data_IF_161916509900
#
_entry.id   IF_161916509900
#
_cell.length_a   1.000
_cell.length_b   1.000
_cell.length_c   1.000
_cell.angle_alpha   90.00
_cell.angle_beta   90.00
_cell.angle_gamma   90.00
#
_symmetry.space_group_name_H-M   'P 1'
#
loop_
_entity.id
_entity.type
_entity.pdbx_description
1 polymer ?
#
# COMPACT_ATOMS: atom_id res chain seq x y z
N UNK A 1 6.15 -0.89 20.60
CA UNK A 1 6.06 -1.64 19.99
C UNK A 1 5.38 -1.90 18.85
N UNK A 2 4.79 -2.52 17.88
CA UNK A 2 4.45 -2.50 16.71
C UNK A 2 3.01 -3.96 16.97
N UNK A 3 1.81 -3.61 17.09
CA UNK A 3 0.69 -4.46 17.45
C UNK A 3 0.55 -5.21 16.50
N UNK A 4 0.06 -6.40 16.99
CA UNK A 4 -0.03 -7.72 16.27
C UNK A 4 -0.76 -7.67 14.72
N UNK A 5 -1.43 -6.88 14.40
CA UNK A 5 -2.07 -6.74 13.40
C UNK A 5 -1.42 -5.53 12.33
N UNK A 6 -0.17 -5.02 12.68
CA UNK A 6 1.05 -4.24 11.56
C UNK A 6 2.04 -5.28 11.78
N UNK A 7 2.27 -6.32 12.26
CA UNK A 7 3.12 -7.13 12.29
C UNK A 7 2.74 -8.41 11.24
N UNK A 8 1.44 -8.97 11.22
CA UNK A 8 0.79 -9.27 10.26
C UNK A 8 0.61 -8.97 9.01
N UNK A 9 0.21 -7.94 8.70
CA UNK A 9 0.11 -6.76 7.37
C UNK A 9 2.06 -7.24 7.02
N UNK A 10 2.94 -6.56 7.67
CA UNK A 10 4.31 -6.86 7.28
C UNK A 10 4.54 -8.50 6.65
N UNK A 11 4.44 -9.55 7.54
CA UNK A 11 4.79 -10.70 7.28
C UNK A 11 3.92 -11.22 6.02
N UNK A 12 2.33 -10.90 5.35
CA UNK A 12 1.76 -11.22 4.05
C UNK A 12 2.39 -10.61 3.40
N UNK A 13 2.75 -9.08 3.20
CA UNK A 13 3.63 -8.23 2.18
C UNK A 13 4.70 -8.94 1.95
N UNK A 14 5.66 -9.47 2.67
CA UNK A 14 6.91 -9.74 2.78
C UNK A 14 6.83 -11.30 1.87
N UNK A 15 5.63 -12.14 2.49
CA UNK A 15 5.15 -12.52 1.53
C UNK A 15 5.15 -13.12 -0.10
N UNK A 16 4.65 -12.06 0.03
CA UNK A 16 4.32 -11.97 -1.87
C UNK A 16 5.22 -10.71 -2.47
N UNK A 17 6.51 -10.09 -1.55
CA UNK A 17 7.52 -9.28 -2.26
C UNK A 17 8.31 -10.23 -3.29
N UNK A 18 8.67 -10.62 -3.95
CA UNK A 18 9.28 -11.40 -5.15
C UNK A 18 9.45 -10.30 -6.47
N UNK A 19 10.75 -10.06 -6.57
CA UNK A 19 11.01 -9.58 -7.95
C UNK A 19 10.54 -10.87 -8.88
N UNK A 20 10.20 -10.59 -10.09
CA UNK A 20 9.93 -11.23 -11.56
C UNK A 20 9.58 -10.80 -12.60
N UNK A 21 11.13 -11.03 -13.55
CA UNK A 21 10.68 -10.77 -14.80
C UNK A 21 9.50 -11.57 -15.59
N UNK A 22 7.92 -11.47 -15.64
CA UNK A 22 7.02 -11.99 -16.55
C UNK A 22 7.40 -12.25 -17.67
N UNK A 23 7.39 -11.05 -18.49
CA UNK A 23 7.62 -11.01 -19.91
C UNK A 23 8.93 -10.27 -20.48
N UNK A 24 9.15 -9.73 -21.68
CA UNK A 24 10.00 -9.03 -22.01
C UNK A 24 9.98 -7.47 -21.55
N UNK A 25 8.86 -7.27 -21.59
CA UNK A 25 8.29 -5.69 -21.18
C UNK A 25 7.39 -5.90 -19.75
N UNK A 26 7.11 -6.99 -18.86
CA UNK A 26 6.51 -6.54 -17.91
C UNK A 26 7.17 -7.63 -16.33
N UNK A 27 6.76 -6.92 -15.47
CA UNK A 27 8.04 -6.92 -14.34
C UNK A 27 7.08 -7.07 -13.36
N UNK A 28 6.78 -7.58 -11.57
CA UNK A 28 6.21 -7.54 -11.07
C UNK A 28 7.24 -8.15 -9.29
N UNK A 29 6.62 -7.78 -8.38
CA UNK A 29 7.11 -8.10 -7.17
C UNK A 29 7.96 -7.40 -6.70
N UNK A 30 8.89 -6.37 -6.84
CA UNK A 30 9.67 -5.72 -6.28
C UNK A 30 9.36 -4.71 -5.21
N UNK A 31 8.40 -4.66 -5.01
CA UNK A 31 7.54 -3.82 -3.82
C UNK A 31 6.14 -4.50 -4.00
N UNK A 32 5.93 -5.28 -2.57
CA UNK A 32 4.59 -5.15 -1.77
C UNK A 32 4.27 -4.33 -1.08
N UNK A 33 2.93 -4.08 -1.09
CA UNK A 33 1.71 -3.93 -0.15
C UNK A 33 1.10 -4.80 0.61
N UNK A 34 0.45 -4.18 1.67
CA UNK A 34 -0.76 -4.65 2.35
C UNK A 34 -1.45 -3.56 3.02
N UNK A 35 -2.99 -3.82 3.13
CA UNK A 35 -3.67 -2.66 3.34
C UNK A 35 -4.68 -3.54 4.64
N UNK A 36 -4.95 -2.56 5.44
CA UNK A 36 -6.15 -3.36 6.38
C UNK A 36 -7.51 -2.72 5.98
N UNK A 37 -8.54 -3.85 5.92
CA UNK A 37 -9.50 -3.59 5.68
C UNK A 37 -10.45 -2.79 6.76
N UNK A 38 -11.46 -2.26 6.64
CA UNK A 38 -12.53 -1.63 8.12
C UNK A 38 -13.49 -2.62 8.79
N UNK A 39 -13.12 -4.24 8.10
CA UNK A 39 -13.68 -5.60 8.61
C UNK A 39 -12.70 -6.00 9.34
N UNK A 40 -11.09 -5.39 9.16
CA UNK A 40 -10.05 -6.57 9.58
C UNK A 40 -9.26 -7.50 8.48
N UNK A 41 -9.68 -7.31 7.67
CA UNK A 41 -9.30 -8.03 6.65
C UNK A 41 -7.97 -7.47 5.76
N UNK A 42 -6.92 -8.28 5.60
CA UNK A 42 -5.49 -7.59 4.98
C UNK A 42 -5.50 -8.32 3.42
N UNK A 43 -5.26 -6.92 2.29
CA UNK A 43 -5.32 -7.49 1.37
C UNK A 43 -3.98 -6.92 1.05
N UNK A 44 -3.57 -7.84 -0.37
CA UNK A 44 -1.81 -7.26 -0.81
C UNK A 44 -1.66 -7.43 -1.85
N UNK A 45 -0.94 -6.76 -2.36
CA UNK A 45 -0.88 -6.25 -3.88
C UNK A 45 1.04 -5.97 -4.09
N UNK A 46 1.10 -6.26 -5.28
CA UNK A 46 2.76 -6.32 -5.82
C UNK A 46 2.89 -4.98 -6.85
N UNK A 47 4.08 -4.52 -6.85
CA UNK A 47 3.36 -3.38 -8.45
C UNK A 47 3.94 -4.30 -9.35
N UNK A 48 3.31 -3.73 -10.07
CA UNK A 48 3.64 -4.31 -11.65
C UNK A 48 4.22 -2.92 -12.63
N UNK A 49 5.39 -3.54 -13.49
CA UNK A 49 6.58 -2.17 -14.36
C UNK A 49 6.25 -3.22 -15.43
N UNK A 50 5.56 -2.24 -16.63
CA UNK A 50 5.39 -2.25 -17.90
C UNK A 50 5.55 -1.01 -18.91
N UNK A 51 6.24 -1.05 -19.97
CA UNK A 51 6.24 -0.44 -20.98
C UNK A 51 4.58 0.77 -20.72
N UNK A 52 4.61 2.16 -21.81
CA UNK A 52 3.17 2.36 -22.08
C UNK A 52 2.48 2.70 -20.66
N UNK A 53 3.45 3.04 -19.76
CA UNK A 53 2.81 3.76 -18.00
C UNK A 53 1.25 2.52 -17.71
N UNK A 54 1.46 1.56 -18.08
CA UNK A 54 0.22 0.44 -17.70
C UNK A 54 0.42 0.35 -16.67
N UNK A 55 1.71 0.00 -15.91
CA UNK A 55 1.63 -0.34 -14.34
C UNK A 55 1.32 -0.12 -13.21
N UNK A 56 1.15 -0.47 -12.18
CA UNK A 56 0.53 0.01 -10.85
C UNK A 56 1.33 0.14 -9.52
N UNK A 57 1.26 0.68 -8.96
CA UNK A 57 2.20 0.55 -7.71
C UNK A 57 1.52 -0.35 -6.72
N UNK A 58 2.22 -1.32 -5.98
CA UNK A 58 1.87 -2.10 -4.81
C UNK A 58 0.68 -1.62 -3.77
N UNK A 59 0.91 -0.46 -3.50
CA UNK A 59 -0.56 -0.13 -3.23
C UNK A 59 -1.79 0.34 -3.56
N UNK A 60 -1.94 0.83 -4.74
CA UNK A 60 -3.16 0.74 -5.41
C UNK A 60 -3.39 -0.67 -5.54
N UNK A 61 -2.73 -1.17 -6.15
CA UNK A 61 -2.91 -3.46 -6.72
C UNK A 61 -3.66 -3.76 -5.40
N UNK A 62 -3.16 -3.47 -4.47
CA UNK A 62 -3.64 -4.04 -2.99
C UNK A 62 -5.14 -3.18 -2.74
N UNK A 63 -5.15 -2.34 -3.34
CA UNK A 63 -6.13 -1.53 -3.00
C UNK A 63 -7.51 -1.81 -3.82
N UNK A 64 -7.23 -2.00 -4.93
CA UNK A 64 -7.96 -2.52 -6.02
C UNK A 64 -8.41 -4.30 -5.58
N UNK A 65 -7.55 -4.93 -5.07
CA UNK A 65 -7.81 -5.96 -4.75
C UNK A 65 -9.15 -6.34 -4.03
N UNK A 66 -8.90 -5.25 -2.53
CA UNK A 66 -10.25 -4.47 -1.66
C UNK A 66 -11.67 -4.44 -1.99
N UNK A 67 -11.18 -3.34 -2.82
CA UNK A 67 -12.46 -3.18 -3.75
C UNK A 67 -13.16 -4.23 -4.78
N UNK A 68 -12.21 -4.95 -5.01
CA UNK A 68 -12.91 -5.96 -6.12
C UNK A 68 -13.41 -7.24 -5.01
N UNK A 69 -13.16 -7.01 -3.91
CA UNK A 69 -13.58 -8.16 -2.83
C UNK A 69 -15.45 -7.10 -1.81
N UNK A 70 -15.45 -5.92 -2.60
CA UNK A 70 -16.50 -5.37 -2.19
C UNK A 70 -16.50 -4.34 -1.33
N UNK A 71 -14.87 -4.25 -0.91
CA UNK A 71 -14.97 -3.43 0.58
C UNK A 71 -14.09 -1.77 -0.04
N UNK A 72 -14.73 -1.13 0.94
CA UNK A 72 -14.55 0.34 0.25
C UNK A 72 -13.72 1.48 1.00
N UNK A 73 -13.57 0.68 2.38
CA UNK A 73 -12.35 1.20 3.36
C UNK A 73 -11.46 0.86 4.02
N UNK A 74 -10.25 1.55 4.69
CA UNK A 74 -9.31 0.64 4.98
C UNK A 74 -9.04 1.54 5.92
N UNK A 75 -8.09 1.21 7.07
CA UNK A 75 -7.48 1.74 8.03
C UNK A 75 -6.23 1.77 8.05
N UNK A 76 -5.48 1.07 7.58
CA UNK A 76 -3.77 1.32 7.69
C UNK A 76 -3.31 0.65 6.33
N UNK A 77 -1.82 0.76 5.76
CA UNK A 77 -0.98 0.79 4.88
C UNK A 77 0.21 0.33 4.99
N UNK A 78 0.81 -0.69 4.43
CA UNK A 78 2.37 -0.62 4.26
C UNK A 78 3.20 -0.77 3.04
N UNK A 79 4.39 -0.42 2.69
CA UNK A 79 4.59 -1.20 1.28
C UNK A 79 6.38 -1.58 1.97
N UNK A 80 6.33 -2.14 1.25
CA UNK A 80 7.74 -3.41 1.23
C UNK A 80 8.59 -3.09 0.28
N UNK A 81 9.89 -2.17 -0.08
CA UNK A 81 10.41 -1.79 -1.13
C UNK A 81 11.55 -3.11 -1.29
N UNK A 82 11.88 -3.59 -2.71
CA UNK A 82 12.83 -4.37 -3.29
C UNK A 82 14.37 -4.51 -2.30
N UNK A 83 14.81 -3.56 -1.53
CA UNK A 83 15.95 -3.30 -0.85
C UNK A 83 15.56 -3.81 0.70
N UNK A 84 13.95 -4.07 1.20
CA UNK A 84 14.05 -4.48 2.28
C UNK A 84 13.12 -3.70 3.22
N UNK A 85 13.05 -2.42 2.83
CA UNK A 85 13.04 -0.94 3.14
C UNK A 85 11.29 -0.91 3.12
N UNK A 86 10.94 -0.60 3.98
CA UNK A 86 9.70 -0.01 3.86
C UNK A 86 9.54 1.93 3.76
N UNK A 87 8.12 2.49 3.28
CA UNK A 87 8.34 3.91 3.25
C UNK A 87 7.17 4.45 2.94
N UNK A 88 6.99 5.90 2.30
CA UNK A 88 5.60 6.31 2.30
C UNK A 88 5.48 5.79 0.78
N UNK A 89 3.62 5.80 0.48
CA UNK A 89 3.17 5.55 -0.81
C UNK A 89 3.93 7.01 -1.33
N UNK A 90 3.93 6.57 -2.58
CA UNK A 90 3.81 7.67 -3.86
C UNK A 90 3.03 8.93 -4.11
N UNK A 91 3.38 9.86 -4.64
CA UNK A 91 2.11 10.84 -5.00
C UNK A 91 0.86 10.09 -5.52
N UNK A 92 0.81 9.04 -6.70
CA UNK A 92 -0.07 8.76 -7.11
C UNK A 92 -0.91 7.79 -6.16
N UNK A 93 -0.41 6.56 -5.63
CA UNK A 93 -1.29 6.33 -4.40
C UNK A 93 -1.55 7.09 -3.20
N UNK A 94 -1.37 8.15 -2.93
CA UNK A 94 -1.92 9.01 -2.31
C UNK A 94 -2.79 9.51 -2.50
N UNK A 95 -2.74 10.20 -3.47
CA UNK A 95 -4.32 10.84 -4.23
C UNK A 95 -5.70 9.87 -4.47
N UNK A 96 -4.75 8.50 -5.11
CA UNK A 96 -5.82 7.51 -4.93
C UNK A 96 -6.69 7.11 -3.70
N UNK A 97 -5.98 7.35 -2.35
CA UNK A 97 -6.21 7.03 -1.33
C UNK A 97 -6.92 7.46 -0.84
N UNK A 98 -6.83 9.09 -0.80
CA UNK A 98 -7.86 10.73 -0.90
C UNK A 98 -8.95 10.24 -1.38
N UNK A 99 -8.73 10.18 -3.08
CA UNK A 99 -10.03 9.81 -3.46
C UNK A 99 -11.10 8.32 -3.34
N UNK A 100 -10.64 8.24 -3.01
CA UNK A 100 -11.20 6.46 -2.35
C UNK A 100 -12.12 6.92 -0.84
N UNK A 101 -11.56 7.34 -0.27
CA UNK A 101 -12.09 7.87 0.96
C UNK A 101 -11.45 9.00 1.44
N UNK A 102 -12.54 10.37 0.64
CA UNK A 102 -12.75 11.59 1.07
C UNK A 102 -12.91 12.15 2.04
N UNK A 103 -13.88 11.65 3.18
CA UNK A 103 -14.26 12.22 3.94
C UNK A 103 -13.69 11.74 5.30
N UNK A 104 -12.67 10.45 5.05
CA UNK A 104 -12.45 9.91 6.51
C UNK A 104 -10.78 9.52 5.93
N UNK A 105 -10.02 10.52 5.04
CA UNK A 105 -8.64 9.49 4.98
C UNK A 105 -7.59 10.36 5.63
N UNK A 106 -7.82 11.32 6.45
CA UNK A 106 -7.00 12.06 7.09
C UNK A 106 -6.15 11.01 8.56
N UNK A 107 -7.07 9.99 8.96
CA UNK A 107 -7.20 8.79 10.07
C UNK A 107 -6.50 7.80 9.69
N UNK A 108 -6.22 7.48 7.73
CA UNK A 108 -5.52 5.91 7.57
C UNK A 108 -3.80 5.94 8.10
N UNK A 109 -3.85 5.49 8.94
CA UNK A 109 -2.32 4.85 9.09
C UNK A 109 -1.25 4.21 7.90
N UNK A 110 -0.17 5.26 7.86
CA UNK A 110 0.64 4.71 7.14
C UNK A 110 1.82 4.48 8.11
N UNK A 111 2.81 2.86 8.03
CA UNK A 111 3.51 2.88 8.36
C UNK A 111 4.85 3.44 7.23
N UNK A 112 5.64 4.02 7.87
CA UNK A 112 6.84 4.44 7.19
C UNK A 112 7.92 3.77 7.48
N UNK A 113 8.53 3.07 8.99
CA UNK A 113 9.22 2.44 9.11
C UNK A 113 9.28 1.35 9.83
N UNK A 114 9.42 -0.04 9.52
CA UNK A 114 8.64 -1.04 10.48
C UNK A 114 10.03 -1.29 12.09
N UNK A 115 11.04 -1.03 11.34
CA UNK A 115 11.98 -1.01 12.41
C UNK A 115 12.14 -0.01 13.63
N UNK A 116 12.10 0.84 13.38
CA UNK A 116 11.82 2.18 13.93
C UNK A 116 10.34 2.48 14.51
N UNK A 117 9.46 1.42 13.93
CA UNK A 117 7.74 1.56 14.66
C UNK A 117 7.22 2.93 13.93
N UNK A 118 7.68 3.59 13.16
CA UNK A 118 7.45 5.09 12.82
C UNK A 118 6.14 4.73 12.01
N UNK A 119 5.04 5.44 12.19
CA UNK A 119 4.11 5.66 11.75
C UNK A 119 2.90 7.25 11.72
N UNK A 120 2.50 6.94 10.59
CA UNK A 120 2.55 8.61 10.18
C UNK A 120 0.59 8.44 10.04
N UNK A 121 -0.40 9.34 9.43
CA UNK A 121 -1.54 9.38 8.56
C UNK A 121 -1.19 10.26 7.55
N UNK A 122 -2.22 9.64 6.73
CA UNK A 122 -2.53 9.98 5.12
C UNK A 122 -2.74 11.71 5.14
N UNK A 123 -3.32 12.15 6.12
CA UNK A 123 -3.70 13.77 6.43
C UNK A 123 -2.40 14.29 6.85
N UNK A 124 -1.34 13.67 7.46
CA UNK A 124 -0.37 14.40 7.61
C UNK A 124 0.66 14.23 5.97
N UNK A 125 0.78 13.50 5.22
CA UNK A 125 1.11 13.11 3.80
C UNK A 125 0.08 13.68 3.14
N UNK A 126 -0.42 14.21 3.02
CA UNK A 126 -1.78 14.92 2.16
C UNK A 126 -2.20 16.19 2.22
N UNK A 127 -1.75 17.26 3.25
CA UNK A 127 -2.08 18.51 4.42
C UNK A 127 -3.25 19.23 3.65
N UNK A 128 -2.60 19.34 2.27
CA UNK A 128 -3.79 20.35 0.96
C UNK A 128 -4.09 19.71 -0.10
N UNK A 129 -5.14 18.83 -0.03
CA UNK A 129 -5.56 18.40 -1.12
C UNK A 129 -6.33 19.03 -1.72
N UNK A 130 -6.12 19.11 -3.33
CA UNK A 130 -6.57 20.31 -4.16
C UNK A 130 -7.95 20.14 -4.65
N UNK A 131 -8.76 18.84 -4.11
CA UNK A 131 -10.02 19.19 -4.01
C UNK A 131 -10.90 19.49 -2.76
#
# INVERSE_FOLDING_TARGET
MLDKTWQKMYEEAKSVQKFRQISDHLEAGGVAAAVLSNTGRIYTGVCIDTACTLGVCAERNALFNMITCGENHFKRVLAIMSNGKDGAPCGACREFMVQLMEKDYKNIEVLMDYDREEITTLGELTPDWWL
#
